data_IF_476987055820
#
_entry.id   IF_476987055820
#
_cell.length_a   1.000
_cell.length_b   1.000
_cell.length_c   1.000
_cell.angle_alpha   90.00
_cell.angle_beta   90.00
_cell.angle_gamma   90.00
#
_symmetry.space_group_name_H-M   'P 1'
#
loop_
_entity.id
_entity.type
_entity.pdbx_description
1 polymer ?
#
# COMPACT_ATOMS: atom_id res chain seq x y z
N UNK A 1 -10.07 11.75 32.79
CA UNK A 1 -10.09 10.73 31.48
C UNK A 1 -10.37 11.40 30.06
N UNK A 2 -10.43 12.64 30.18
CA UNK A 2 -10.09 13.10 28.87
C UNK A 2 -9.26 12.78 27.73
N UNK A 3 -8.19 12.61 28.42
CA UNK A 3 -6.59 12.38 27.49
C UNK A 3 -6.71 10.95 26.91
N UNK A 4 -7.15 10.03 27.83
CA UNK A 4 -7.19 8.74 27.01
C UNK A 4 -8.08 8.74 25.64
N UNK A 5 -9.61 9.41 25.20
CA UNK A 5 -10.12 9.66 24.08
C UNK A 5 -9.27 10.69 22.95
N UNK A 6 -9.07 11.43 23.63
CA UNK A 6 -8.11 12.63 22.33
C UNK A 6 -7.04 11.41 21.88
N UNK A 7 -6.02 10.69 22.91
CA UNK A 7 -5.19 9.79 21.84
C UNK A 7 -5.69 8.46 20.86
N UNK A 8 -6.96 8.50 21.82
CA UNK A 8 -7.72 6.87 21.09
C UNK A 8 -8.49 7.65 19.08
N UNK A 9 -8.81 8.75 19.98
CA UNK A 9 -9.18 9.75 18.32
C UNK A 9 -8.14 9.74 17.34
N UNK A 10 -7.11 10.30 18.00
CA UNK A 10 -5.95 10.77 16.75
C UNK A 10 -5.54 8.83 16.33
N UNK A 11 -5.58 8.32 17.02
CA UNK A 11 -5.31 6.66 16.54
C UNK A 11 -6.97 6.54 15.58
N UNK A 12 -7.83 6.63 15.78
CA UNK A 12 -8.91 6.44 15.13
C UNK A 12 -9.44 6.98 13.93
N UNK A 13 -9.38 8.40 13.76
CA UNK A 13 -10.08 9.38 13.00
C UNK A 13 -8.52 9.44 11.91
N UNK A 14 -7.48 9.08 11.72
CA UNK A 14 -7.02 9.34 10.65
C UNK A 14 -5.22 8.86 10.41
N UNK A 15 -5.14 7.42 10.83
CA UNK A 15 -4.17 6.74 10.21
C UNK A 15 -2.98 7.14 10.86
N UNK A 16 -2.80 8.48 11.24
CA UNK A 16 -1.33 9.39 11.35
C UNK A 16 -0.09 8.48 12.07
N UNK A 17 -0.39 7.68 13.04
CA UNK A 17 0.23 6.49 13.33
C UNK A 17 0.99 6.24 12.73
N UNK A 18 0.45 5.32 11.48
CA UNK A 18 0.86 4.38 11.04
C UNK A 18 1.39 5.04 9.76
N UNK A 19 0.92 6.61 9.54
CA UNK A 19 1.83 7.00 8.82
C UNK A 19 2.95 7.96 9.14
N UNK A 20 3.12 8.14 10.38
CA UNK A 20 4.00 8.33 10.82
C UNK A 20 5.51 7.70 11.12
N UNK A 21 4.82 5.51 11.67
CA UNK A 21 5.85 5.16 11.19
C UNK A 21 6.73 4.85 10.39
N UNK A 22 5.68 4.70 9.12
CA UNK A 22 5.98 4.59 7.59
C UNK A 22 7.08 5.30 7.31
N UNK A 23 6.67 6.85 7.70
CA UNK A 23 7.65 7.96 7.15
C UNK A 23 9.20 8.08 7.72
N UNK A 24 9.27 7.31 8.82
CA UNK A 24 10.01 6.94 10.58
C UNK A 24 11.15 6.23 9.39
N UNK A 25 10.39 4.77 8.82
CA UNK A 25 11.05 3.68 9.01
C UNK A 25 11.49 3.83 7.17
N UNK A 26 11.22 4.49 6.43
CA UNK A 26 11.54 5.18 5.02
C UNK A 26 12.83 6.05 4.95
N UNK A 27 13.11 6.88 6.54
CA UNK A 27 13.46 7.78 6.53
C UNK A 27 15.32 7.53 7.22
N UNK A 28 14.57 6.05 7.56
CA UNK A 28 16.00 5.43 8.73
C UNK A 28 16.54 4.39 8.01
N UNK A 29 15.56 3.13 7.13
CA UNK A 29 15.64 2.42 6.82
C UNK A 29 16.55 2.21 5.13
N UNK A 30 17.64 1.47 4.80
CA UNK A 30 18.42 2.13 3.50
C UNK A 30 17.19 1.03 2.97
N UNK A 31 17.51 1.68 1.47
CA UNK A 31 17.00 1.52 0.83
C UNK A 31 16.72 -0.41 0.44
N UNK A 32 17.98 -1.08 0.09
CA UNK A 32 18.08 -2.30 0.07
C UNK A 32 17.74 -3.32 1.33
N UNK A 33 17.44 -2.91 2.19
CA UNK A 33 16.41 -3.27 3.48
C UNK A 33 14.81 -3.16 3.12
N UNK A 34 14.32 -2.17 2.36
CA UNK A 34 13.26 -1.96 2.27
C UNK A 34 11.88 -3.24 1.56
N UNK A 35 12.84 -3.84 0.99
CA UNK A 35 11.84 -4.65 -0.16
C UNK A 35 11.72 -5.86 1.26
N UNK A 36 12.53 -5.96 1.95
CA UNK A 36 12.92 -6.99 3.05
C UNK A 36 11.70 -6.49 4.62
N UNK A 37 11.71 -5.47 4.44
CA UNK A 37 10.70 -5.02 5.41
C UNK A 37 9.44 -4.71 5.06
N UNK A 38 9.08 -4.50 3.73
CA UNK A 38 7.82 -4.53 3.02
C UNK A 38 7.15 -5.93 2.97
N UNK A 39 7.80 -6.68 3.20
CA UNK A 39 7.33 -8.32 2.84
C UNK A 39 6.90 -9.04 3.83
N UNK A 40 7.87 -8.68 5.35
CA UNK A 40 7.52 -9.03 6.29
C UNK A 40 6.23 -8.02 6.84
N UNK A 41 6.34 -6.98 6.89
CA UNK A 41 4.97 -5.93 6.94
C UNK A 41 3.82 -7.00 5.99
N UNK A 42 4.32 -7.10 5.25
CA UNK A 42 2.78 -7.73 3.81
C UNK A 42 2.56 -8.96 4.58
N UNK A 43 3.29 -9.98 4.79
CA UNK A 43 3.43 -11.48 5.26
C UNK A 43 2.60 -11.11 6.95
N UNK A 44 3.23 -9.98 7.46
CA UNK A 44 2.18 -9.86 8.77
C UNK A 44 0.57 -9.88 8.69
N UNK A 45 0.50 -9.06 7.79
CA UNK A 45 -1.10 -7.99 7.28
C UNK A 45 -1.63 -9.07 6.62
N UNK A 46 -1.22 -9.70 5.82
CA UNK A 46 -1.98 -10.91 5.24
C UNK A 46 -2.18 -11.80 6.23
N UNK A 47 -1.99 -12.10 7.37
CA UNK A 47 -2.45 -13.14 8.18
C UNK A 47 -3.35 -12.77 9.37
N UNK A 48 -2.70 -11.76 9.52
CA UNK A 48 -3.78 -10.76 11.03
C UNK A 48 -4.97 -9.79 9.90
N UNK A 49 -4.69 -9.48 8.50
CA UNK A 49 -6.00 -8.28 8.32
C UNK A 49 -7.09 -9.22 7.21
N UNK A 50 -7.92 -10.01 7.93
CA UNK A 50 -8.89 -11.49 7.68
C UNK A 50 -9.90 -10.65 6.42
N UNK A 51 -9.79 -9.21 7.52
CA UNK A 51 -11.30 -8.59 6.55
C UNK A 51 -10.37 -8.25 5.13
N UNK A 52 -9.32 -7.62 5.05
CA UNK A 52 -9.06 -6.93 3.55
C UNK A 52 -8.76 -8.21 3.08
N UNK A 53 -8.30 -9.35 3.49
CA UNK A 53 -8.03 -10.39 2.30
C UNK A 53 -9.49 -11.38 1.73
N UNK A 54 -10.38 -10.89 2.72
CA UNK A 54 -11.41 -11.21 2.24
C UNK A 54 -12.15 -10.47 1.20
N UNK A 55 -12.05 -9.26 1.16
CA UNK A 55 -12.18 -8.26 0.19
C UNK A 55 -11.59 -8.67 -0.69
N UNK A 56 -10.56 -9.01 -1.23
CA UNK A 56 -9.31 -8.92 -2.69
C UNK A 56 -10.41 -10.44 -3.15
N UNK A 57 -10.24 -11.43 -2.37
CA UNK A 57 -10.68 -12.61 -2.88
C UNK A 57 -11.80 -12.75 -3.13
N UNK A 58 -12.96 -11.93 -2.61
CA UNK A 58 -14.28 -11.58 -3.19
C UNK A 58 -14.79 -11.12 -4.47
N UNK A 59 -13.69 -9.79 -4.66
CA UNK A 59 -13.36 -9.21 -5.82
C UNK A 59 -12.37 -10.31 -7.35
N UNK A 60 -12.02 -11.42 -6.49
CA UNK A 60 -10.96 -11.86 -7.59
C UNK A 60 -11.93 -12.46 -8.79
N UNK A 61 -12.70 -13.08 -8.36
CA UNK A 61 -13.75 -14.27 -9.40
C UNK A 61 -14.46 -12.88 -10.66
N UNK A 62 -14.39 -11.56 -9.44
CA UNK A 62 -15.33 -11.18 -10.97
C UNK A 62 -14.50 -10.31 -12.12
N UNK A 63 -13.11 -10.29 -11.75
CA UNK A 63 -12.28 -9.74 -12.28
C UNK A 63 -11.81 -10.96 -12.99
N UNK A 64 -10.96 -11.93 -12.86
CA UNK A 64 -10.09 -13.05 -13.33
C UNK A 64 -10.96 -14.73 -12.81
N UNK A 65 -12.36 -15.02 -13.30
CA UNK A 65 -13.37 -15.96 -13.55
C UNK A 65 -12.51 -17.23 -13.72
N UNK A 66 -13.09 -18.67 -13.27
CA UNK A 66 -12.39 -19.54 -13.36
C UNK A 66 -10.72 -19.98 -12.74
N UNK A 67 -10.37 -18.87 -11.82
CA UNK A 67 -8.68 -19.25 -11.33
C UNK A 67 -9.26 -19.96 -10.06
N UNK A 68 -8.01 -20.79 -9.19
CA UNK A 68 -7.72 -21.36 -8.21
C UNK A 68 -7.83 -20.93 -7.81
N UNK A 69 -8.63 -21.59 -6.30
CA UNK A 69 -8.72 -21.17 -4.90
C UNK A 69 -7.30 -20.27 -4.12
N UNK A 70 -5.81 -21.51 -4.75
CA UNK A 70 -4.71 -21.06 -3.56
C UNK A 70 -4.09 -20.02 -5.07
N UNK A 71 -4.19 -20.11 -6.19
CA UNK A 71 -3.76 -18.83 -7.17
C UNK A 71 -4.71 -17.80 -6.66
N UNK A 72 -5.46 -17.87 -6.36
CA UNK A 72 -6.30 -16.41 -5.86
C UNK A 72 -5.46 -15.98 -4.29
N UNK A 73 -5.16 -17.08 -3.60
CA UNK A 73 -4.40 -16.66 -2.31
C UNK A 73 -2.96 -15.79 -2.85
N UNK A 74 -2.15 -16.34 -3.60
CA UNK A 74 -1.38 -16.08 -4.13
C UNK A 74 -1.21 -14.47 -4.58
N UNK A 75 -2.44 -14.06 -5.67
CA UNK A 75 -2.86 -13.00 -6.06
C UNK A 75 -2.75 -11.92 -5.41
N UNK A 76 -3.98 -12.73 -4.02
CA UNK A 76 -4.56 -11.85 -3.02
C UNK A 76 -3.39 -10.94 -1.56
N UNK A 77 -1.89 -11.56 -2.24
CA UNK A 77 -0.90 -11.48 -1.72
C UNK A 77 -0.40 -10.39 -2.17
N UNK A 78 0.54 -10.94 -3.71
CA UNK A 78 0.58 -9.57 -4.68
C UNK A 78 -0.05 -8.64 -4.90
N UNK A 79 -1.22 -8.35 -4.54
CA UNK A 79 -1.95 -7.62 -4.20
C UNK A 79 -1.51 -6.73 -3.15
N UNK A 80 -1.47 -6.70 -2.30
CA UNK A 80 -1.70 -6.29 -1.13
C UNK A 80 0.13 -5.66 -0.80
N UNK A 81 1.22 -6.88 -1.38
CA UNK A 81 2.43 -6.61 -1.35
C UNK A 81 2.86 -5.38 -2.39
N UNK A 82 2.19 -5.24 -3.70
CA UNK A 82 2.08 -3.78 -4.55
C UNK A 82 1.41 -2.66 -3.84
N UNK A 83 0.66 -2.88 -3.27
CA UNK A 83 -0.14 -1.91 -2.68
C UNK A 83 1.02 -1.24 -1.26
N UNK A 84 1.70 -2.15 -0.82
CA UNK A 84 2.84 -1.91 0.47
C UNK A 84 3.78 -0.80 -0.40
N UNK A 85 4.07 -1.19 -1.46
CA UNK A 85 4.87 -0.30 -2.14
C UNK A 85 4.43 0.78 -2.98
N UNK A 86 3.34 1.00 -3.55
CA UNK A 86 3.10 2.38 -4.10
C UNK A 86 3.32 3.13 -2.73
N UNK A 87 2.41 2.37 -0.90
CA UNK A 87 2.62 3.49 0.21
C UNK A 87 4.03 3.83 0.49
N UNK A 88 4.76 2.79 0.46
CA UNK A 88 6.03 3.10 0.46
C UNK A 88 6.83 3.78 -0.44
N UNK A 89 6.48 4.20 -1.34
CA UNK A 89 6.96 5.26 -2.68
C UNK A 89 6.37 6.53 -2.37
N UNK A 90 5.28 6.46 -1.56
CA UNK A 90 4.48 7.79 -1.79
C UNK A 90 5.08 8.34 -0.27
N UNK A 91 5.89 7.72 0.40
CA UNK A 91 6.36 7.85 1.68
C UNK A 91 8.17 8.74 1.39
N UNK A 92 8.35 7.90 0.81
CA UNK A 92 10.01 8.00 -0.16
C UNK A 92 10.02 9.74 -0.93
N UNK A 93 9.18 9.96 -1.45
CA UNK A 93 8.58 10.62 -2.51
C UNK A 93 8.37 12.19 -1.37
N UNK A 94 7.62 11.94 -0.42
CA UNK A 94 6.82 12.48 0.60
C UNK A 94 8.58 13.26 1.54
N UNK A 95 9.40 12.04 1.87
CA UNK A 95 10.47 12.19 3.12
C UNK A 95 11.92 12.58 2.07
N UNK A 96 12.30 11.67 1.22
CA UNK A 96 13.17 11.99 1.00
C UNK A 96 13.32 12.68 -0.87
N UNK A 97 12.47 13.56 -1.22
CA UNK A 97 12.21 14.16 -2.46
C UNK A 97 12.67 13.60 -3.65
N UNK A 98 12.34 11.86 -3.38
CA UNK A 98 12.88 10.86 -4.77
C UNK A 98 12.35 11.62 -5.80
N UNK A 99 13.12 11.67 -6.89
CA UNK A 99 12.50 11.88 -8.16
C UNK A 99 11.80 10.43 -9.11
N UNK A 100 10.97 11.07 -9.59
CA UNK A 100 9.64 9.52 -10.16
C UNK A 100 10.60 9.96 -11.71
N UNK A 101 10.90 9.19 -12.06
CA UNK A 101 10.78 8.65 -13.61
C UNK A 101 9.57 8.11 -13.95
N UNK A 102 8.85 8.61 -15.37
CA UNK A 102 7.55 8.11 -15.81
C UNK A 102 7.24 8.42 -17.09
N UNK A 103 6.91 7.62 -17.45
CA UNK A 103 6.54 7.26 -19.12
C UNK A 103 5.31 7.55 -19.32
N UNK A 104 4.25 8.55 -20.19
CA UNK A 104 3.11 7.95 -20.36
C UNK A 104 3.15 7.53 -21.97
N UNK A 105 2.39 6.85 -21.51
CA UNK A 105 1.65 6.17 -22.75
C UNK A 105 0.30 6.76 -23.85
N UNK A 106 0.54 6.99 -24.54
CA UNK A 106 -0.90 7.72 -24.97
C UNK A 106 -0.67 9.56 -25.03
N UNK A 107 0.19 10.17 -24.89
CA UNK A 107 0.10 11.61 -24.55
C UNK A 107 -1.02 12.32 -25.74
N UNK A 108 -0.77 12.12 -27.13
CA UNK A 108 -1.57 12.38 -27.87
C UNK A 108 -3.20 12.67 -27.60
N UNK A 109 -3.47 11.69 -26.36
CA UNK A 109 -4.67 11.93 -25.98
C UNK A 109 -5.05 13.17 -24.96
N UNK A 110 -4.19 13.06 -24.24
CA UNK A 110 -4.21 14.77 -22.89
C UNK A 110 -3.81 15.82 -24.03
N UNK A 111 -3.39 15.98 -25.15
CA UNK A 111 -3.09 16.70 -25.98
C UNK A 111 -4.55 16.59 -26.49
N UNK A 112 -5.59 16.12 -26.85
CA UNK A 112 -6.77 16.51 -27.54
C UNK A 112 -7.55 16.82 -26.15
N UNK A 113 -7.72 16.32 -24.92
CA UNK A 113 -8.78 16.83 -23.60
C UNK A 113 -8.18 18.65 -23.54
N UNK A 114 -6.98 18.45 -23.91
CA UNK A 114 -6.42 20.25 -23.94
C UNK A 114 -6.78 21.07 -24.79
N UNK A 115 -7.62 21.49 -25.70
CA UNK A 115 -8.43 21.50 -26.66
C UNK A 115 -9.75 21.89 -26.26
#
# INVERSE_FOLDING_TARGET
MQTARAILRRFAVKGVIWRHYLDWAIANVPFHLQPILLTVCTVFFFFFAASERRSILGNLPIVLPGSSPLINHFRAFRTLLNFSWSIAEAANYRVNKANFIYEIMGPEFLAELST
#
